data_IF_418245177053
#
_entry.id   IF_418245177053
#
_cell.length_a   1.000
_cell.length_b   1.000
_cell.length_c   1.000
_cell.angle_alpha   90.00
_cell.angle_beta   90.00
_cell.angle_gamma   90.00
#
_symmetry.space_group_name_H-M   'P 1'
#
loop_
_entity.id
_entity.type
_entity.pdbx_description
1 polymer ?
#
# COMPACT_ATOMS: atom_id res chain seq x y z
N UNK A 1 -14.99 -5.07 6.84
CA UNK A 1 -13.88 -4.20 6.78
C UNK A 1 -14.06 -3.39 7.83
N UNK A 2 -13.04 -3.04 8.49
CA UNK A 2 -13.45 -1.77 9.62
C UNK A 2 -12.72 -0.62 9.43
N UNK A 3 -13.52 0.56 8.92
CA UNK A 3 -13.04 1.84 9.00
C UNK A 3 -12.87 2.48 10.38
N UNK A 4 -11.48 3.34 10.42
CA UNK A 4 -10.71 3.72 11.67
C UNK A 4 -10.76 5.27 11.55
N UNK A 5 -11.98 6.40 11.40
CA UNK A 5 -11.73 7.51 11.43
C UNK A 5 -10.56 8.32 12.23
N UNK A 6 -9.90 9.21 11.95
CA UNK A 6 -8.95 9.39 12.86
C UNK A 6 -7.83 10.81 12.23
N UNK A 7 -7.50 12.03 13.29
CA UNK A 7 -6.88 13.07 12.47
C UNK A 7 -7.34 13.77 11.25
N UNK A 8 -8.39 13.66 11.24
CA UNK A 8 -9.34 14.11 9.42
C UNK A 8 -9.25 13.02 8.47
N UNK A 9 -8.31 11.89 8.81
CA UNK A 9 -8.50 11.03 7.57
C UNK A 9 -9.41 9.16 7.98
N UNK A 10 -9.51 8.81 7.04
CA UNK A 10 -9.64 7.53 7.03
C UNK A 10 -8.95 6.39 7.18
N UNK A 11 -8.69 5.34 8.08
CA UNK A 11 -8.11 4.12 8.37
C UNK A 11 -8.39 2.63 8.00
N UNK A 12 -7.88 2.11 7.37
CA UNK A 12 -8.38 0.64 7.07
C UNK A 12 -6.75 -0.41 7.47
N UNK A 13 -7.18 -1.68 7.65
CA UNK A 13 -6.51 -2.38 7.82
C UNK A 13 -6.12 -3.23 6.21
N UNK A 14 -5.08 -3.68 6.00
CA UNK A 14 -5.16 -3.94 4.55
C UNK A 14 -4.02 -5.47 4.81
N UNK A 15 -4.47 -6.62 4.77
CA UNK A 15 -3.63 -7.92 4.30
C UNK A 15 -3.44 -8.03 3.01
N UNK A 16 -1.93 -7.88 2.41
CA UNK A 16 -1.47 -7.77 1.20
C UNK A 16 -0.64 -9.33 1.19
N UNK A 17 -1.08 -10.27 0.55
CA UNK A 17 -0.40 -11.50 0.25
C UNK A 17 0.67 -11.58 -1.75
N UNK A 18 1.91 -11.77 -0.98
CA UNK A 18 3.00 -12.06 -2.27
C UNK A 18 3.58 -13.13 -2.21
N UNK A 19 3.04 -14.26 -3.53
CA UNK A 19 4.07 -15.36 -3.64
C UNK A 19 3.25 -16.38 -1.93
N UNK A 20 2.71 -16.38 -1.74
CA UNK A 20 2.24 -17.06 -0.34
C UNK A 20 2.50 -16.48 0.70
N UNK A 21 3.04 -15.43 0.97
CA UNK A 21 3.83 -14.70 1.61
C UNK A 21 2.84 -13.69 2.12
N UNK A 22 2.31 -13.18 3.70
CA UNK A 22 1.43 -12.17 4.31
C UNK A 22 1.84 -11.14 4.69
N UNK A 23 1.33 -9.87 4.74
CA UNK A 23 1.81 -8.62 5.02
C UNK A 23 1.07 -7.83 5.72
N UNK A 24 0.73 -7.53 7.20
CA UNK A 24 -0.41 -6.76 7.89
C UNK A 24 0.35 -5.82 7.68
N UNK A 25 -0.49 -4.64 7.18
CA UNK A 25 -0.60 -3.23 7.02
C UNK A 25 -1.26 -2.26 7.60
N UNK A 26 -1.18 -2.25 8.98
CA UNK A 26 -1.88 -1.55 9.81
C UNK A 26 -1.80 0.13 9.37
N UNK A 27 -3.16 0.66 9.48
CA UNK A 27 -3.10 2.18 9.83
C UNK A 27 -3.00 2.98 7.72
N UNK A 28 -3.57 2.19 7.26
CA UNK A 28 -3.68 2.52 5.81
C UNK A 28 -4.77 3.27 5.26
N UNK A 29 -4.40 4.44 4.92
CA UNK A 29 -5.44 5.80 4.81
C UNK A 29 -6.28 4.94 2.94
N UNK A 30 -7.34 5.38 3.62
CA UNK A 30 -8.54 4.69 2.63
C UNK A 30 -8.90 6.22 1.75
N UNK A 31 -8.01 6.62 0.38
CA UNK A 31 -7.69 7.58 -0.39
C UNK A 31 -8.66 7.52 -1.60
N UNK A 32 -9.69 8.10 -1.27
CA UNK A 32 -10.86 8.21 -2.65
C UNK A 32 -10.61 9.21 -3.59
N UNK A 33 -9.33 9.90 -3.40
CA UNK A 33 -9.32 10.96 -4.64
C UNK A 33 -8.12 10.52 -5.19
N UNK A 34 -7.27 9.60 -5.12
CA UNK A 34 -6.29 8.30 -5.76
C UNK A 34 -7.18 7.89 -6.95
N UNK A 35 -6.56 7.72 -8.14
CA UNK A 35 -7.17 6.48 -9.40
C UNK A 35 -6.25 5.54 -9.12
N UNK A 36 -5.38 5.65 -8.35
CA UNK A 36 -4.31 4.30 -7.94
C UNK A 36 -4.21 3.65 -6.65
N UNK A 37 -3.38 2.63 -6.30
CA UNK A 37 -3.42 2.11 -5.02
C UNK A 37 -1.35 2.26 -4.66
N UNK A 38 -1.35 2.89 -3.52
CA UNK A 38 0.45 3.48 -4.00
C UNK A 38 0.68 3.08 -2.41
N UNK A 39 1.47 1.95 -2.00
CA UNK A 39 2.23 1.57 -0.65
C UNK A 39 3.35 1.87 -0.73
N UNK A 40 3.91 2.09 0.24
CA UNK A 40 5.60 2.35 0.66
C UNK A 40 6.47 0.51 0.19
N UNK A 41 7.19 1.00 -0.56
CA UNK A 41 8.16 -0.08 -1.31
C UNK A 41 9.52 -0.75 0.01
N UNK A 42 9.44 0.13 1.20
CA UNK A 42 10.06 -0.68 1.78
C UNK A 42 9.55 -1.54 2.72
N UNK A 43 7.97 -1.63 2.87
CA UNK A 43 7.52 -1.91 4.08
C UNK A 43 6.97 -3.19 2.72
N UNK A 44 6.85 -3.32 1.69
CA UNK A 44 6.72 -4.64 0.65
C UNK A 44 8.56 -5.46 0.56
N UNK A 45 9.30 -5.06 0.78
CA UNK A 45 10.17 -6.11 1.28
C UNK A 45 10.01 -7.10 2.04
N UNK A 46 9.04 -6.37 2.94
CA UNK A 46 9.13 -7.84 4.08
C UNK A 46 8.07 -9.07 3.23
N UNK A 47 7.48 -8.82 2.41
CA UNK A 47 7.13 -10.12 2.12
C UNK A 47 7.61 -10.16 0.50
N UNK A 48 8.21 -9.47 0.08
CA UNK A 48 9.91 -9.40 -0.73
C UNK A 48 9.26 -9.19 -2.19
N UNK A 49 8.08 -8.23 -1.99
CA UNK A 49 8.38 -7.47 -3.63
C UNK A 49 9.66 -6.47 -3.53
N UNK A 50 10.10 -6.36 -4.96
CA UNK A 50 11.62 -6.27 -4.76
C UNK A 50 11.14 -5.19 -6.20
N UNK A 51 12.19 -4.33 -5.94
CA UNK A 51 12.03 -3.48 -7.53
C UNK A 51 13.10 -4.07 -8.41
N UNK A 52 12.41 -4.72 -9.47
CA UNK A 52 13.01 -4.78 -10.60
C UNK A 52 13.46 -3.60 -11.70
N UNK A 53 14.86 -4.25 -12.80
CA UNK A 53 15.25 -3.08 -13.31
C UNK A 53 14.58 -3.10 -14.55
N UNK A 54 13.40 -3.92 -14.66
CA UNK A 54 12.32 -3.77 -15.99
C UNK A 54 11.52 -3.03 -15.31
N UNK A 55 11.39 -2.84 -14.22
CA UNK A 55 9.95 -2.21 -13.82
C UNK A 55 10.13 -0.71 -14.09
N UNK A 56 8.57 -0.22 -14.90
CA UNK A 56 8.36 1.24 -15.16
C UNK A 56 8.39 2.03 -13.72
N UNK A 57 9.60 3.27 -13.88
CA UNK A 57 9.52 4.09 -13.00
C UNK A 57 8.49 5.16 -13.50
N UNK A 58 7.28 5.10 -12.64
CA UNK A 58 6.04 6.10 -12.58
C UNK A 58 6.01 7.42 -11.24
N UNK A 59 6.78 8.13 -11.97
CA UNK A 59 6.43 9.92 -10.73
C UNK A 59 4.85 9.90 -10.80
N UNK A 60 4.35 9.69 -9.71
CA UNK A 60 3.38 10.08 -9.38
C UNK A 60 2.99 11.55 -9.40
N UNK A 61 2.34 12.37 -10.16
CA UNK A 61 2.20 13.93 -10.86
C UNK A 61 2.07 14.29 -11.92
N UNK A 62 0.61 14.11 -12.41
CA UNK A 62 -0.01 14.42 -14.16
C UNK A 62 0.50 13.52 -14.73
#
# INVERSE_FOLDING_TARGET
MKIRLAHGLAYVEVVLTFRGRSLCLGDTVLDTGSSSTIFSADRLLEVGVVPEPSDAIVVGGH
#
